data_IF_634186956047
#
_entry.id   IF_634186956047
#
_cell.length_a   1.000
_cell.length_b   1.000
_cell.length_c   1.000
_cell.angle_alpha   90.00
_cell.angle_beta   90.00
_cell.angle_gamma   90.00
#
_symmetry.space_group_name_H-M   'P 1'
#
loop_
_entity.id
_entity.type
_entity.pdbx_description
1 polymer ?
#
# COMPACT_ATOMS: atom_id res chain seq x y z
N UNK A 1 22.81 -14.54 15.64
CA UNK A 1 22.84 -14.01 16.11
C UNK A 1 23.14 -12.49 16.36
N UNK A 2 22.05 -11.72 16.54
CA UNK A 2 22.60 -10.23 16.34
C UNK A 2 23.57 -9.52 17.01
N UNK A 3 24.14 -9.02 16.57
CA UNK A 3 25.66 -8.55 17.32
C UNK A 3 25.66 -7.06 17.89
N UNK A 4 25.30 -6.82 19.52
CA UNK A 4 25.17 -5.96 20.04
C UNK A 4 26.83 -4.87 20.24
N UNK A 5 26.66 -4.25 19.86
CA UNK A 5 27.68 -3.19 19.87
C UNK A 5 27.37 -2.54 21.30
N UNK A 6 28.60 -2.69 22.09
CA UNK A 6 28.33 -1.77 23.66
C UNK A 6 29.15 -1.25 23.49
N UNK A 7 29.56 -0.25 24.52
CA UNK A 7 29.96 1.26 25.02
C UNK A 7 29.88 1.36 26.27
N UNK A 8 30.94 1.31 27.41
CA UNK A 8 30.78 1.65 29.65
C UNK A 8 29.00 0.81 29.88
N UNK A 9 29.50 -0.56 28.78
CA UNK A 9 27.96 -1.21 29.67
C UNK A 9 26.62 -0.97 29.02
N UNK A 10 26.54 -0.27 28.02
CA UNK A 10 25.10 0.08 27.13
C UNK A 10 24.95 -0.41 25.85
N UNK A 11 24.71 -0.62 25.24
CA UNK A 11 24.04 -1.22 23.95
C UNK A 11 24.05 0.22 23.21
N UNK A 12 24.73 0.34 22.07
CA UNK A 12 24.04 1.73 20.86
C UNK A 12 24.09 1.13 19.69
N UNK A 13 24.29 0.27 19.45
CA UNK A 13 24.28 -0.17 18.20
C UNK A 13 23.78 -1.82 17.89
N UNK A 14 22.72 -2.23 17.02
CA UNK A 14 22.63 -3.71 16.52
C UNK A 14 23.06 -3.68 15.29
N UNK A 15 24.21 -4.78 14.83
CA UNK A 15 24.48 -5.20 13.88
C UNK A 15 23.77 -6.80 13.26
N UNK A 16 22.61 -7.00 12.48
CA UNK A 16 21.89 -8.06 11.90
C UNK A 16 23.27 -8.69 10.80
N UNK A 17 23.13 -10.23 10.98
CA UNK A 17 23.68 -10.74 9.51
C UNK A 17 22.52 -10.48 8.88
N UNK A 18 22.70 -11.05 7.47
CA UNK A 18 22.37 -10.97 6.38
C UNK A 18 21.04 -12.27 6.17
N UNK A 19 20.90 -12.99 6.96
CA UNK A 19 20.00 -13.95 7.27
C UNK A 19 19.08 -13.38 7.95
N UNK A 20 19.52 -12.52 9.04
CA UNK A 20 18.49 -11.69 10.09
C UNK A 20 17.91 -10.52 9.50
N UNK A 21 18.69 -9.78 8.60
CA UNK A 21 18.18 -8.59 8.22
C UNK A 21 16.89 -9.34 7.00
N UNK A 22 16.96 -10.56 6.31
CA UNK A 22 16.39 -11.27 4.95
C UNK A 22 14.63 -11.23 6.26
N UNK A 23 15.00 -11.78 7.50
CA UNK A 23 13.91 -12.53 8.58
C UNK A 23 13.46 -11.31 8.96
N UNK A 24 13.89 -9.98 9.25
CA UNK A 24 13.20 -8.94 9.53
C UNK A 24 12.48 -8.43 8.41
N UNK A 25 13.00 -8.28 7.24
CA UNK A 25 12.37 -8.09 5.76
C UNK A 25 11.07 -8.56 5.66
N UNK A 26 11.16 -9.80 5.69
CA UNK A 26 10.09 -10.39 5.69
C UNK A 26 8.95 -10.22 6.78
N UNK A 27 9.23 -10.20 7.98
CA UNK A 27 8.43 -9.80 8.82
C UNK A 27 7.70 -8.43 8.84
N UNK A 28 8.56 -7.51 8.58
CA UNK A 28 8.09 -6.17 8.06
C UNK A 28 7.03 -6.21 6.79
N UNK A 29 7.18 -6.85 5.60
CA UNK A 29 6.70 -7.21 4.79
C UNK A 29 5.10 -7.80 5.30
N UNK A 30 5.16 -8.80 6.12
CA UNK A 30 4.21 -9.57 6.70
C UNK A 30 3.05 -8.61 7.37
N UNK A 31 3.76 -8.04 8.19
CA UNK A 31 3.09 -6.17 8.74
C UNK A 31 2.08 -5.47 7.71
N UNK A 32 3.16 -5.04 6.57
CA UNK A 32 2.26 -4.78 5.75
C UNK A 32 1.42 -5.32 5.08
N UNK A 33 1.44 -6.60 4.78
CA UNK A 33 0.19 -7.40 3.95
C UNK A 33 -0.50 -7.01 4.67
N UNK A 34 -1.00 -7.55 6.29
CA UNK A 34 -1.91 -7.89 6.85
C UNK A 34 -2.44 -6.47 7.17
N UNK A 35 -1.72 -5.52 7.26
CA UNK A 35 -2.55 -3.94 7.74
C UNK A 35 -3.05 -3.61 6.49
N UNK A 36 -2.48 -3.57 5.18
CA UNK A 36 -2.96 -3.69 3.76
C UNK A 36 -4.58 -4.24 3.85
N UNK A 37 -4.56 -5.38 3.99
CA UNK A 37 -6.08 -6.23 4.12
C UNK A 37 -7.19 -5.38 4.80
N UNK A 38 -6.56 -4.32 6.31
CA UNK A 38 -7.87 -3.85 6.91
C UNK A 38 -8.11 -2.36 6.29
N UNK A 39 -7.04 -2.00 5.39
CA UNK A 39 -7.02 -0.47 4.92
C UNK A 39 -7.39 -0.71 3.46
N UNK A 40 -7.64 -1.55 2.83
CA UNK A 40 -8.25 -2.24 1.53
C UNK A 40 -9.42 -2.09 2.05
N UNK A 41 -10.27 -3.08 2.99
CA UNK A 41 -11.58 -3.27 3.17
C UNK A 41 -12.39 -1.57 3.80
N UNK A 42 -12.04 -0.68 4.21
CA UNK A 42 -12.33 0.40 4.69
C UNK A 42 -12.54 1.45 3.66
N UNK A 43 -11.01 1.67 2.52
CA UNK A 43 -10.89 2.44 1.51
C UNK A 43 -12.07 1.70 0.48
N UNK A 44 -12.20 0.49 -0.04
CA UNK A 44 -13.18 0.07 -0.70
C UNK A 44 -15.10 0.29 -0.37
N UNK A 45 -14.66 0.24 0.85
CA UNK A 45 -16.11 0.60 1.87
C UNK A 45 -16.74 2.04 1.28
N UNK A 46 -15.57 3.44 1.80
CA UNK A 46 -15.52 4.29 1.16
C UNK A 46 -15.94 4.81 -0.11
N UNK A 47 -15.53 4.26 -1.79
CA UNK A 47 -15.28 4.29 -2.45
C UNK A 47 -16.72 3.82 -3.16
N UNK A 48 -17.40 2.33 -2.57
CA UNK A 48 -18.33 2.20 -2.78
C UNK A 48 -19.59 2.75 -2.05
N UNK A 49 -19.29 3.44 -0.83
CA UNK A 49 -20.41 4.30 -0.23
C UNK A 49 -20.72 5.67 -1.28
N UNK A 50 -19.35 6.22 -1.74
CA UNK A 50 -19.64 7.11 -2.92
C UNK A 50 -20.46 7.24 -3.80
N UNK A 51 -20.13 5.52 -4.44
CA UNK A 51 -20.68 5.44 -5.64
C UNK A 51 -22.58 5.07 -5.34
N UNK A 52 -22.91 5.13 -4.32
CA UNK A 52 -24.10 5.00 -3.30
C UNK A 52 -24.76 6.30 -4.06
N UNK A 53 -24.13 7.21 -2.51
CA UNK A 53 -24.53 8.34 -2.50
C UNK A 53 -24.26 9.49 -3.74
N UNK A 54 -23.55 9.32 -4.88
CA UNK A 54 -23.70 10.33 -5.51
C UNK A 54 -24.23 9.68 -7.09
N UNK A 55 -24.12 8.14 -7.42
CA UNK A 55 -24.70 8.02 -8.09
C UNK A 55 -25.55 6.90 -8.13
N UNK A 56 -26.28 6.82 -6.76
CA UNK A 56 -27.35 6.18 -6.79
C UNK A 56 -27.25 4.17 -7.52
N UNK A 57 -25.97 3.68 -6.83
CA UNK A 57 -25.15 2.19 -7.10
C UNK A 57 -26.25 1.14 -6.09
N UNK A 58 -27.43 1.17 -6.63
CA UNK A 58 -27.59 -0.25 -5.67
C UNK A 58 -26.99 -1.88 -5.75
N UNK A 59 -27.36 -2.08 -4.64
CA UNK A 59 -26.79 -3.28 -3.80
C UNK A 59 -25.50 -4.43 -5.49
N UNK A 60 -26.65 -4.52 -6.45
CA UNK A 60 -25.93 -5.53 -7.73
C UNK A 60 -25.04 -4.65 -8.14
N UNK A 61 -25.22 -3.32 -8.47
CA UNK A 61 -24.00 -2.24 -9.26
C UNK A 61 -22.65 -2.34 -8.43
N UNK A 62 -22.75 -2.45 -6.42
CA UNK A 62 -21.92 -1.92 -5.81
C UNK A 62 -20.72 -3.28 -5.77
N UNK A 63 -21.95 -4.45 -5.78
CA UNK A 63 -21.20 -5.86 -6.04
C UNK A 63 -19.98 -6.02 -7.07
N UNK A 64 -20.84 -5.55 -8.36
CA UNK A 64 -20.21 -5.41 -9.80
C UNK A 64 -18.68 -4.39 -9.42
N UNK A 65 -19.10 -3.39 -9.38
CA UNK A 65 -17.83 -2.22 -8.62
C UNK A 65 -16.69 -2.63 -7.74
N UNK A 66 -17.49 -3.84 -6.91
CA UNK A 66 -16.64 -4.07 -6.32
C UNK A 66 -15.63 -5.34 -6.50
N UNK A 67 -15.91 -5.78 -7.37
CA UNK A 67 -15.99 -7.47 -8.33
C UNK A 67 -14.13 -6.94 -8.95
N UNK A 68 -14.95 -5.80 -9.70
CA UNK A 68 -13.39 -5.29 -10.70
C UNK A 68 -12.67 -4.42 -10.05
N UNK A 69 -12.89 -3.64 -9.25
CA UNK A 69 -11.64 -3.48 -8.08
C UNK A 69 -10.74 -4.11 -7.93
N UNK A 70 -11.36 -5.21 -6.72
CA UNK A 70 -10.47 -6.67 -6.07
C UNK A 70 -9.89 -7.04 -7.30
N UNK A 71 -10.36 -7.31 -8.36
CA UNK A 71 -9.65 -7.87 -9.31
C UNK A 71 -8.35 -7.10 -9.67
N UNK A 72 -8.51 -5.95 -9.83
CA UNK A 72 -7.21 -5.21 -10.24
C UNK A 72 -6.24 -4.98 -8.77
N UNK A 73 -6.99 -5.24 -7.60
CA UNK A 73 -6.16 -5.20 -6.44
C UNK A 73 -5.19 -6.09 -6.09
N UNK A 74 -6.30 -7.36 -6.69
CA UNK A 74 -5.17 -8.71 -6.65
C UNK A 74 -3.45 -8.50 -7.69
N UNK A 75 -4.58 -8.27 -9.23
CA UNK A 75 -3.02 -8.63 -10.16
C UNK A 75 -1.63 -7.04 -9.36
N UNK A 76 -2.18 -6.50 -9.13
CA UNK A 76 -1.01 -5.31 -8.27
C UNK A 76 -0.42 -6.08 -6.83
N UNK A 77 -1.02 -6.74 -6.49
CA UNK A 77 -0.75 -7.27 -5.21
C UNK A 77 0.27 -8.47 -5.66
N UNK A 78 -0.08 -9.20 -6.96
CA UNK A 78 0.72 -9.96 -7.23
C UNK A 78 2.10 -9.50 -8.30
N UNK A 79 1.63 -8.26 -8.83
CA UNK A 79 3.08 -7.68 -9.48
C UNK A 79 3.52 -6.71 -8.62
N UNK A 80 3.33 -6.51 -7.41
CA UNK A 80 4.25 -6.48 -6.04
C UNK A 80 5.38 -7.58 -5.97
N UNK A 81 4.25 -8.38 -5.76
CA UNK A 81 5.26 -10.32 -4.87
C UNK A 81 6.51 -10.26 -6.09
N UNK A 82 5.99 -10.03 -7.29
CA UNK A 82 7.39 -10.81 -7.87
C UNK A 82 8.93 -10.06 -7.98
N UNK A 83 8.53 -9.29 -6.76
CA UNK A 83 10.33 -8.54 -6.81
C UNK A 83 10.83 -8.00 -8.14
N UNK A 84 11.37 -6.50 -7.73
CA UNK A 84 12.01 -5.43 -8.39
C UNK A 84 10.84 -4.46 -8.86
N UNK A 85 10.83 -3.46 -8.46
CA UNK A 85 10.89 -2.22 -9.02
C UNK A 85 10.42 -1.21 -8.22
N UNK A 86 11.18 -0.29 -7.03
CA UNK A 86 10.74 0.95 -6.57
C UNK A 86 9.94 1.94 -7.99
N UNK A 87 9.12 1.48 -8.59
CA UNK A 87 7.98 2.05 -9.53
C UNK A 87 6.56 1.97 -8.88
N UNK A 88 6.29 3.09 -8.22
CA UNK A 88 5.46 3.48 -7.08
C UNK A 88 4.15 3.50 -7.90
N UNK A 89 2.91 2.94 -6.90
CA UNK A 89 1.53 2.87 -7.53
C UNK A 89 1.41 2.67 -8.94
N UNK A 90 1.41 1.84 -9.50
CA UNK A 90 1.29 1.27 -11.25
C UNK A 90 -0.37 1.93 -11.14
N UNK A 91 -1.18 2.10 -10.43
CA UNK A 91 -2.66 2.43 -10.31
C UNK A 91 -2.30 4.35 -11.13
N UNK A 92 -1.44 4.56 -9.76
CA UNK A 92 -1.49 6.58 -10.38
C UNK A 92 -0.81 6.59 -11.76
N UNK A 93 0.49 5.47 -12.34
CA UNK A 93 0.96 5.92 -13.09
C UNK A 93 -0.14 5.31 -14.39
N UNK A 94 -1.06 4.60 -13.96
CA UNK A 94 -2.02 4.57 -15.17
C UNK A 94 -3.07 5.59 -15.54
N UNK A 95 -3.33 6.41 -14.29
CA UNK A 95 -4.30 7.11 -14.60
C UNK A 95 -3.57 8.90 -14.51
N UNK A 96 -2.13 9.06 -14.34
CA UNK A 96 -1.73 9.56 -15.26
C UNK A 96 -1.40 9.66 -16.94
N UNK A 97 -1.43 8.61 -16.77
CA UNK A 97 -1.53 8.12 -18.47
C UNK A 97 -2.71 8.57 -19.11
N UNK A 98 -3.64 8.90 -18.56
CA UNK A 98 -5.00 9.76 -18.96
C UNK A 98 -5.38 11.41 -18.78
N UNK A 99 -4.00 11.63 -18.17
CA UNK A 99 -4.37 13.27 -17.62
C UNK A 99 -4.34 13.31 -16.15
N UNK A 100 -5.06 12.05 -15.85
CA UNK A 100 -5.31 12.45 -13.88
C UNK A 100 -4.35 12.09 -12.89
N UNK A 101 -3.56 13.43 -12.65
CA UNK A 101 -2.79 13.78 -11.68
C UNK A 101 -3.11 13.62 -10.46
N UNK A 102 -3.35 12.63 -9.29
CA UNK A 102 -3.51 12.38 -8.19
C UNK A 102 -2.91 13.14 -7.67
N UNK A 103 -1.71 12.92 -7.16
CA UNK A 103 -0.61 14.02 -6.61
C UNK A 103 -0.67 15.14 -6.41
N UNK A 104 -0.77 16.08 -7.68
CA UNK A 104 -1.29 17.24 -8.15
C UNK A 104 -2.54 17.97 -7.32
N UNK A 105 -3.67 16.68 -7.45
CA UNK A 105 -4.83 16.98 -6.52
C UNK A 105 -4.63 16.94 -5.04
N UNK A 106 -3.85 16.52 -4.66
CA UNK A 106 -3.63 16.30 -3.11
C UNK A 106 -3.02 17.50 -2.50
N UNK A 107 -1.98 17.88 -3.26
CA UNK A 107 -1.35 19.01 -3.33
C UNK A 107 -2.05 20.41 -3.40
N UNK A 108 -3.15 20.62 -4.28
CA UNK A 108 -3.76 21.13 -4.17
C UNK A 108 -4.66 21.48 -3.22
N UNK A 109 -5.00 20.67 -2.61
CA UNK A 109 -6.09 20.35 -1.06
C UNK A 109 -5.22 20.74 0.06
N UNK A 110 -3.77 21.05 -0.19
CA UNK A 110 -3.33 21.34 1.05
C UNK A 110 -2.67 19.91 1.66
N UNK A 111 -2.59 18.74 0.95
CA UNK A 111 -1.70 17.75 1.51
C UNK A 111 -0.67 17.77 1.22
N UNK A 112 -0.02 17.13 2.19
CA UNK A 112 1.65 16.80 2.34
C UNK A 112 1.52 15.68 1.24
N UNK A 113 2.03 16.13 0.23
CA UNK A 113 2.61 14.72 -0.25
C UNK A 113 4.06 14.34 0.26
N UNK A 114 4.35 12.91 0.96
CA UNK A 114 5.62 13.24 1.39
C UNK A 114 6.88 13.22 -0.10
N UNK A 115 7.31 14.15 0.56
CA UNK A 115 8.85 14.31 -0.31
C UNK A 115 9.74 12.79 -0.51
#
# INVERSE_FOLDING_TARGET
MPMFKKSGGKIFAVQFNKAEERALDQEIKKQIVENDRAFDMDKESSILWMLHTQFGFGPKRLKLAWKLFYAETLKLREYYLMEQADDGWLARKKLKDIGCDIEEWYREEGGKTDA
#
